data_IF_318758902020
#
_entry.id   IF_318758902020
#
_cell.length_a   1.000
_cell.length_b   1.000
_cell.length_c   1.000
_cell.angle_alpha   90.00
_cell.angle_beta   90.00
_cell.angle_gamma   90.00
#
_symmetry.space_group_name_H-M   'P 1'
#
loop_
_entity.id
_entity.type
_entity.pdbx_description
1 polymer ?
#
# COMPACT_ATOMS: atom_id res chain seq x y z
N UNK A 1 32.80 27.51 15.49
CA UNK A 1 30.97 27.50 15.39
C UNK A 1 31.03 26.32 14.26
N UNK A 2 30.48 25.26 14.17
CA UNK A 2 30.34 24.14 13.56
C UNK A 2 28.82 24.23 13.09
N UNK A 3 28.97 24.60 11.71
CA UNK A 3 27.27 24.91 10.58
C UNK A 3 26.64 23.49 11.06
N UNK A 4 25.29 23.81 11.30
CA UNK A 4 24.42 22.66 11.67
C UNK A 4 23.38 22.67 10.40
N UNK A 5 23.78 21.65 9.80
CA UNK A 5 23.75 20.82 8.27
C UNK A 5 22.27 21.51 7.87
N UNK A 6 21.83 21.68 6.85
CA UNK A 6 20.49 22.54 6.50
C UNK A 6 19.19 21.48 6.61
N UNK A 7 18.06 22.22 6.78
CA UNK A 7 17.07 21.48 7.22
C UNK A 7 16.75 20.27 6.36
N UNK A 8 16.08 19.03 6.93
CA UNK A 8 15.63 17.94 6.19
C UNK A 8 15.13 18.15 5.32
N UNK A 9 14.95 17.25 4.12
CA UNK A 9 14.72 17.48 3.02
C UNK A 9 12.96 17.37 3.13
N UNK A 10 12.70 18.61 2.75
CA UNK A 10 11.29 18.94 2.63
C UNK A 10 10.76 17.87 1.97
N UNK A 11 9.77 16.97 2.60
CA UNK A 11 8.83 15.84 2.14
C UNK A 11 7.60 16.54 1.77
N UNK A 12 7.28 18.13 1.24
CA UNK A 12 5.92 18.42 1.17
C UNK A 12 5.25 17.86 0.07
N UNK A 13 6.03 17.37 -1.10
CA UNK A 13 5.29 16.97 -2.27
C UNK A 13 4.65 15.79 -1.98
N UNK A 14 5.06 14.88 -0.73
CA UNK A 14 5.01 13.50 -0.69
C UNK A 14 3.75 13.02 0.54
N UNK A 15 3.01 14.02 0.97
CA UNK A 15 2.49 13.86 2.05
C UNK A 15 1.27 12.28 2.38
N UNK A 16 0.96 12.33 1.30
CA UNK A 16 0.42 10.84 1.63
C UNK A 16 1.55 9.64 1.83
N UNK A 17 2.60 9.31 0.92
CA UNK A 17 3.58 8.07 0.84
C UNK A 17 3.95 8.19 2.84
N UNK A 18 4.32 9.74 3.28
CA UNK A 18 4.76 9.72 4.58
C UNK A 18 3.35 9.31 5.43
N UNK A 19 2.40 9.68 5.66
CA UNK A 19 1.45 9.45 6.61
C UNK A 19 0.83 7.96 6.35
N UNK A 20 1.40 7.04 5.12
CA UNK A 20 1.15 5.43 4.99
C UNK A 20 2.37 5.05 5.91
N UNK A 21 3.34 5.45 5.53
CA UNK A 21 4.67 5.04 6.47
C UNK A 21 4.13 5.19 7.92
N UNK A 22 3.95 5.91 8.35
CA UNK A 22 3.49 6.58 9.45
C UNK A 22 2.73 5.48 10.26
N UNK A 23 1.74 5.67 9.45
CA UNK A 23 0.12 4.56 9.59
C UNK A 23 0.57 2.71 9.57
N UNK A 24 1.90 2.52 9.19
CA UNK A 24 3.04 1.29 8.70
C UNK A 24 3.39 1.41 10.55
N UNK A 25 4.38 2.25 10.62
CA UNK A 25 5.33 2.24 12.01
C UNK A 25 4.80 2.77 13.23
N UNK A 26 3.60 3.06 13.20
CA UNK A 26 3.02 3.27 14.74
C UNK A 26 2.44 1.64 14.94
N UNK A 27 2.31 0.60 14.11
CA UNK A 27 2.26 -0.76 14.32
C UNK A 27 3.49 -1.14 14.29
N UNK A 28 4.58 -0.77 14.21
CA UNK A 28 5.46 -1.82 14.26
C UNK A 28 6.72 -1.54 14.86
N UNK A 29 7.06 0.07 15.59
CA UNK A 29 7.90 0.20 16.71
C UNK A 29 7.02 0.66 17.89
N UNK A 30 7.35 0.08 19.18
CA UNK A 30 7.49 0.45 20.37
C UNK A 30 7.70 2.26 20.55
N UNK A 31 6.63 3.18 20.84
CA UNK A 31 7.01 4.40 21.32
C UNK A 31 8.02 4.91 22.54
N UNK A 32 9.29 4.07 22.31
CA UNK A 32 10.13 4.60 23.04
C UNK A 32 10.43 6.20 23.56
N UNK A 33 10.74 6.58 24.80
CA UNK A 33 10.46 7.44 25.28
C UNK A 33 10.99 8.65 24.52
N UNK A 34 12.67 8.09 24.02
CA UNK A 34 13.14 9.32 22.96
C UNK A 34 13.69 8.51 21.93
N UNK A 35 14.02 9.07 20.58
CA UNK A 35 14.32 8.57 19.33
C UNK A 35 13.69 7.79 18.01
N UNK A 36 12.27 7.41 18.22
CA UNK A 36 11.53 6.62 17.50
C UNK A 36 11.48 7.37 16.14
N UNK A 37 11.39 8.76 16.54
CA UNK A 37 11.37 9.41 15.11
C UNK A 37 12.59 9.82 13.84
N UNK A 38 13.37 9.42 14.66
CA UNK A 38 15.30 9.21 13.92
C UNK A 38 15.24 8.17 13.80
N UNK A 39 14.79 6.96 14.21
CA UNK A 39 14.46 5.39 13.39
C UNK A 39 13.95 5.48 12.59
N UNK A 40 12.60 5.82 12.52
CA UNK A 40 11.61 5.26 11.07
C UNK A 40 11.81 6.23 10.45
N UNK A 41 12.42 7.68 10.63
CA UNK A 41 12.92 8.71 9.55
C UNK A 41 14.18 7.85 9.42
N UNK A 42 15.26 7.02 9.47
CA UNK A 42 16.34 6.31 8.81
C UNK A 42 15.60 5.35 7.85
N UNK A 43 14.77 4.69 8.54
CA UNK A 43 14.10 3.39 7.90
C UNK A 43 13.29 3.95 6.55
N UNK A 44 12.62 4.81 6.55
CA UNK A 44 12.22 5.10 5.85
C UNK A 44 12.90 5.79 4.47
N UNK A 45 14.12 6.20 4.45
CA UNK A 45 14.99 6.66 3.91
C UNK A 45 15.58 5.49 3.12
N UNK A 46 15.74 5.12 3.77
CA UNK A 46 16.54 3.66 3.43
C UNK A 46 15.49 2.46 2.50
N UNK A 47 14.53 2.39 3.06
CA UNK A 47 13.33 1.22 2.33
C UNK A 47 12.58 2.12 1.38
N UNK A 48 12.29 2.92 1.34
CA UNK A 48 11.47 3.63 0.04
C UNK A 48 11.75 4.74 -0.11
N UNK A 49 12.39 5.86 0.43
CA UNK A 49 12.83 6.90 -0.50
C UNK A 49 14.07 7.15 -1.35
N UNK A 50 15.12 6.60 -1.05
CA UNK A 50 16.56 6.28 -1.51
C UNK A 50 15.86 5.46 -3.08
N UNK A 51 15.07 3.95 -2.61
CA UNK A 51 14.34 3.41 -3.98
C UNK A 51 13.73 3.62 -4.40
N UNK A 52 12.82 4.99 -4.63
CA UNK A 52 12.07 5.53 -4.95
C UNK A 52 12.63 6.84 -6.22
N UNK A 53 13.93 7.18 -5.68
CA UNK A 53 14.51 8.22 -6.00
C UNK A 53 15.82 7.95 -6.96
N UNK A 54 16.27 6.35 -7.47
CA UNK A 54 16.80 5.96 -8.18
C UNK A 54 17.07 7.01 -9.73
N UNK A 55 18.08 7.40 -10.34
CA UNK A 55 18.25 8.33 -11.18
C UNK A 55 17.52 7.41 -12.66
N UNK A 56 17.30 6.22 -12.65
CA UNK A 56 16.54 5.86 -13.88
C UNK A 56 15.01 5.71 -13.76
N UNK A 57 14.48 6.17 -12.90
CA UNK A 57 13.30 5.79 -12.36
C UNK A 57 12.58 7.65 -12.84
N UNK A 58 11.61 7.13 -13.66
CA UNK A 58 10.90 8.22 -14.23
C UNK A 58 9.63 8.38 -14.33
N UNK A 59 8.98 7.05 -14.09
CA UNK A 59 7.24 6.55 -13.43
C UNK A 59 7.10 6.28 -12.58
N UNK A 60 8.61 5.13 -12.21
CA UNK A 60 8.19 4.26 -10.74
C UNK A 60 8.42 5.22 -9.84
N UNK A 61 8.61 6.52 -9.65
CA UNK A 61 9.10 7.04 -8.39
C UNK A 61 7.82 7.71 -7.21
N UNK A 62 8.44 8.40 -6.47
CA UNK A 62 7.85 8.83 -5.25
C UNK A 62 6.07 9.29 -5.55
N UNK A 63 6.21 9.96 -6.53
CA UNK A 63 5.02 10.14 -7.00
C UNK A 63 4.03 9.17 -7.29
N UNK A 64 4.55 8.37 -8.31
CA UNK A 64 3.49 7.20 -8.40
C UNK A 64 2.95 6.38 -7.12
N UNK A 65 3.66 6.48 -6.21
CA UNK A 65 3.17 5.92 -4.23
C UNK A 65 2.16 6.88 -4.19
N UNK A 66 2.46 8.37 -4.44
CA UNK A 66 1.42 9.54 -3.66
C UNK A 66 0.31 9.47 -4.69
N UNK A 67 -0.28 9.12 -6.08
CA UNK A 67 -0.76 9.11 -6.68
C UNK A 67 -1.97 7.87 -6.05
N UNK A 68 -1.00 6.45 -6.23
CA UNK A 68 -1.96 5.35 -5.53
C UNK A 68 -2.51 5.15 -4.14
N UNK A 69 -1.40 5.96 -3.35
CA UNK A 69 -2.10 6.67 -2.17
C UNK A 69 -3.17 7.83 -2.15
N UNK A 70 -3.25 8.73 -2.79
CA UNK A 70 -4.52 9.46 -3.16
C UNK A 70 -5.45 8.39 -3.76
N UNK A 71 -5.52 7.07 -4.53
CA UNK A 71 -6.59 6.71 -5.10
C UNK A 71 -7.35 5.83 -3.53
N UNK A 72 -6.45 5.30 -3.04
CA UNK A 72 -6.45 4.74 -1.30
C UNK A 72 -7.55 5.54 -0.94
N UNK A 73 -7.12 6.76 -0.70
CA UNK A 73 -7.51 8.18 0.57
C UNK A 73 -8.75 8.30 -0.20
N UNK A 74 -9.15 7.90 -1.55
CA UNK A 74 -10.49 8.61 -2.26
C UNK A 74 -11.49 6.84 -1.97
N UNK A 75 -10.87 5.68 -1.65
CA UNK A 75 -11.52 4.75 -1.74
C UNK A 75 -11.88 4.23 -0.53
N UNK A 76 -11.13 4.53 0.95
CA UNK A 76 -11.38 5.08 2.05
C UNK A 76 -12.37 5.74 2.38
N UNK A 77 -12.10 7.08 1.75
CA UNK A 77 -13.31 8.23 1.91
C UNK A 77 -14.77 7.79 1.66
N UNK A 78 -15.05 6.97 0.62
CA UNK A 78 -16.14 6.14 -0.20
C UNK A 78 -16.89 5.41 0.71
N UNK A 79 -15.78 4.95 1.48
CA UNK A 79 -16.11 3.13 2.46
C UNK A 79 -16.53 3.20 3.86
N UNK A 80 -15.59 4.04 3.98
CA UNK A 80 -15.34 4.31 5.79
C UNK A 80 -14.02 4.32 6.22
N UNK A 81 -13.63 4.11 7.41
CA UNK A 81 -12.55 3.45 7.84
C UNK A 81 -12.08 2.55 7.62
N UNK A 82 -10.54 2.56 7.14
CA UNK A 82 -9.97 1.06 6.56
C UNK A 82 -10.55 0.85 5.11
N UNK A 83 -11.59 1.34 4.24
CA UNK A 83 -12.52 0.94 3.70
C UNK A 83 -13.24 0.01 3.83
N UNK A 84 -13.63 -0.83 2.65
CA UNK A 84 -14.80 -1.83 3.16
C UNK A 84 -14.13 -3.53 2.62
N UNK A 85 -12.75 -3.37 2.46
CA UNK A 85 -11.56 -4.61 1.98
C UNK A 85 -11.93 -5.57 3.79
N UNK A 86 -11.70 -7.07 3.14
CA UNK A 86 -11.74 -7.76 3.98
C UNK A 86 -11.08 -7.78 4.89
N UNK A 87 -10.95 -7.99 6.50
CA UNK A 87 -10.45 -7.65 7.75
C UNK A 87 -9.32 -9.11 7.81
N UNK A 88 -7.93 -8.90 8.62
CA UNK A 88 -7.24 -10.20 8.63
C UNK A 88 -8.07 -11.68 9.28
N UNK A 89 -7.61 -12.28 8.98
CA UNK A 89 -8.18 -13.64 10.17
C UNK A 89 -9.50 -13.77 10.44
N UNK A 90 -10.39 -13.22 9.43
CA UNK A 90 -11.86 -13.34 9.11
C UNK A 90 -12.60 -14.20 8.96
N UNK A 91 -12.83 -15.46 10.05
CA UNK A 91 -13.90 -16.10 9.70
C UNK A 91 -15.01 -15.84 9.48
N UNK A 92 -16.32 -16.63 8.40
CA UNK A 92 -17.23 -15.98 8.26
C UNK A 92 -17.79 -14.77 7.89
N UNK A 93 -18.68 -14.21 8.54
CA UNK A 93 -19.63 -12.73 8.01
C UNK A 93 -18.46 -11.73 9.18
N UNK A 94 -18.37 -10.84 8.07
CA UNK A 94 -17.59 -9.22 8.53
C UNK A 94 -18.34 -8.27 8.54
N UNK A 95 -18.30 -7.89 10.10
CA UNK A 95 -19.12 -6.71 10.26
C UNK A 95 -18.65 -5.59 9.66
N UNK A 96 -19.36 -4.31 9.20
CA UNK A 96 -18.73 -3.47 8.60
C UNK A 96 -17.90 -2.70 9.75
N UNK A 97 -16.82 -1.90 9.02
CA UNK A 97 -15.66 -1.02 10.04
C UNK A 97 -16.26 -0.13 11.22
N UNK A 98 -17.52 0.57 11.18
CA UNK A 98 -17.79 1.18 12.29
C UNK A 98 -18.94 0.68 12.97
N UNK A 99 -19.07 -1.05 13.02
CA UNK A 99 -19.70 -1.69 13.97
C UNK A 99 -18.89 -2.65 14.80
N UNK A 100 -17.43 -3.03 14.24
CA UNK A 100 -16.68 -3.68 14.33
C UNK A 100 -16.31 -3.26 16.06
N UNK A 101 -16.22 -4.63 16.74
CA UNK A 101 -15.30 -4.42 18.14
C UNK A 101 -14.20 -4.38 17.98
N UNK A 102 -13.60 -3.73 19.22
CA UNK A 102 -12.18 -3.61 18.95
C UNK A 102 -11.74 -4.18 18.56
N UNK A 103 -11.41 -5.55 18.86
CA UNK A 103 -10.85 -7.26 18.19
C UNK A 103 -10.40 -7.08 16.79
N UNK A 104 -12.31 -6.66 16.23
CA UNK A 104 -12.93 -6.63 15.06
C UNK A 104 -11.41 -5.40 14.37
N UNK A 105 -11.86 -4.25 14.94
CA UNK A 105 -10.80 -3.42 14.36
C UNK A 105 -9.47 -3.16 14.22
N UNK A 106 -8.33 -4.76 15.41
CA UNK A 106 -7.69 -4.42 15.22
C UNK A 106 -6.94 -5.61 13.77
N UNK A 107 -8.38 -6.66 13.53
CA UNK A 107 -8.04 -7.32 12.42
C UNK A 107 -7.88 -6.31 10.90
N UNK A 108 -8.77 -5.19 10.99
CA UNK A 108 -9.00 -4.15 9.77
C UNK A 108 -7.96 -3.60 9.81
N UNK A 109 -7.16 -3.19 10.60
CA UNK A 109 -5.75 -2.55 10.81
C UNK A 109 -4.34 -3.37 10.73
N UNK A 110 -4.65 -4.91 10.85
CA UNK A 110 -3.44 -5.92 10.07
C UNK A 110 -3.62 -5.62 8.80
N UNK A 111 -5.00 -5.84 7.67
CA UNK A 111 -5.20 -5.72 6.29
C UNK A 111 -4.92 -4.51 5.59
N UNK A 112 -5.25 -3.44 6.76
CA UNK A 112 -4.93 -2.01 5.79
C UNK A 112 -2.72 -1.74 6.05
N UNK A 113 -2.45 -2.56 7.07
CA UNK A 113 -1.27 -2.09 7.48
C UNK A 113 -0.49 -3.47 5.89
N UNK A 114 -1.18 -4.59 6.07
CA UNK A 114 -0.27 -5.44 4.48
C UNK A 114 -0.60 -4.30 3.34
N UNK A 115 -1.51 -4.26 2.90
CA UNK A 115 -2.40 -3.63 2.02
C UNK A 115 -1.44 -2.06 1.72
N UNK A 116 -1.30 -1.40 2.99
CA UNK A 116 -0.02 -0.24 2.92
C UNK A 116 1.72 -0.47 2.57
N UNK A 117 1.96 -1.59 3.33
CA UNK A 117 3.16 -2.06 2.99
C UNK A 117 3.11 -2.64 1.51
N UNK A 118 2.51 -3.37 1.18
CA UNK A 118 2.53 -3.74 -0.16
C UNK A 118 2.18 -2.42 -0.95
N UNK A 119 1.86 -1.52 -1.51
CA UNK A 119 1.73 -0.36 -1.99
C UNK A 119 3.46 0.02 -1.72
N UNK A 120 3.73 0.55 -0.19
CA UNK A 120 4.89 1.18 -0.12
C UNK A 120 6.11 0.07 -0.50
N UNK A 121 6.07 -1.28 -1.20
CA UNK A 121 7.08 -2.12 -1.80
C UNK A 121 6.83 -2.77 -2.81
N UNK A 122 6.12 -2.53 -3.76
CA UNK A 122 5.74 -3.43 -4.80
C UNK A 122 6.55 -2.95 -5.84
N UNK A 123 7.03 -2.13 -5.90
CA UNK A 123 8.25 -1.27 -7.38
C UNK A 123 9.46 -0.61 -6.34
N UNK A 124 9.81 -1.10 -4.69
CA UNK A 124 10.99 -0.94 -4.47
C UNK A 124 12.08 -1.34 -5.04
N UNK A 125 11.65 -2.46 -5.38
CA UNK A 125 13.42 -3.13 -6.35
C UNK A 125 12.31 -2.86 -7.73
N UNK A 126 13.24 -2.03 -8.44
CA UNK A 126 13.23 -1.82 -10.21
C UNK A 126 13.83 -1.86 -10.74
N UNK A 127 14.10 -2.50 -12.10
CA UNK A 127 14.65 -2.68 -12.69
C UNK A 127 13.70 -3.07 -14.18
N UNK A 128 13.68 -2.15 -15.39
CA UNK A 128 13.15 -2.55 -16.67
C UNK A 128 13.86 -3.65 -17.52
N UNK A 129 15.26 -4.41 -17.31
CA UNK A 129 15.67 -5.45 -17.78
C UNK A 129 16.27 -6.59 -17.37
N UNK A 130 15.10 -6.74 -15.37
CA UNK A 130 14.92 -7.53 -14.52
C UNK A 130 13.89 -8.56 -14.73
N UNK A 131 14.25 -9.86 -14.52
CA UNK A 131 12.47 -10.72 -14.32
C UNK A 131 12.21 -10.92 -12.76
N UNK A 132 12.86 -10.18 -11.93
CA UNK A 132 12.67 -10.91 -10.37
C UNK A 132 12.60 -9.84 -9.58
N UNK A 133 11.84 -8.16 -10.14
CA UNK A 133 11.50 -7.23 -9.67
C UNK A 133 10.28 -7.49 -8.30
N UNK A 134 9.62 -8.52 -8.83
CA UNK A 134 8.34 -8.60 -7.68
C UNK A 134 9.02 -9.66 -6.69
N UNK A 135 9.67 -10.39 -6.76
CA UNK A 135 10.74 -11.13 -6.12
C UNK A 135 11.51 -10.43 -5.11
N UNK A 136 12.08 -9.82 -5.84
CA UNK A 136 13.29 -8.50 -5.10
C UNK A 136 12.27 -7.76 -3.86
N UNK A 137 11.38 -7.19 -4.62
CA UNK A 137 10.93 -6.12 -3.64
C UNK A 137 9.62 -6.66 -2.35
N UNK A 138 9.10 -7.93 -2.62
CA UNK A 138 8.86 -8.85 -1.88
C UNK A 138 9.75 -9.42 -0.90
N UNK A 139 11.18 -9.80 -1.26
CA UNK A 139 11.91 -10.38 -0.29
C UNK A 139 12.45 -9.10 0.92
N UNK A 140 12.56 -7.44 0.05
CA UNK A 140 12.89 -6.25 0.54
C UNK A 140 11.78 -6.06 1.77
N UNK A 141 10.87 -6.24 1.05
CA UNK A 141 9.29 -5.86 2.60
C UNK A 141 9.55 -7.00 3.44
N UNK A 142 10.28 -7.91 3.41
CA UNK A 142 10.00 -9.54 4.24
C UNK A 142 11.51 -8.26 5.53
N UNK A 143 12.66 -8.15 4.80
CA UNK A 143 13.57 -7.43 5.34
C UNK A 143 13.62 -6.45 6.19
N UNK A 144 12.38 -5.54 5.86
CA UNK A 144 11.96 -4.11 6.69
C UNK A 144 11.23 -5.05 8.15
N UNK A 145 10.32 -5.84 7.57
CA UNK A 145 9.63 -6.56 8.69
C UNK A 145 10.87 -6.80 10.26
N UNK A 146 11.20 -7.84 9.16
CA UNK A 146 12.58 -8.41 10.10
C UNK A 146 13.09 -7.09 10.64
N UNK A 147 13.65 -6.15 10.23
CA UNK A 147 14.39 -5.38 11.36
C UNK A 147 13.54 -4.27 11.74
N UNK A 148 12.23 -4.17 11.55
CA UNK A 148 11.70 -3.19 12.78
C UNK A 148 11.25 -4.27 13.62
N UNK A 149 10.87 -5.33 13.42
CA UNK A 149 10.59 -6.55 14.71
C UNK A 149 12.19 -6.27 16.19
N UNK A 150 13.34 -6.27 15.17
CA UNK A 150 14.48 -6.06 16.14
C UNK A 150 15.14 -4.72 16.85
N UNK A 151 14.04 -3.45 15.62
CA UNK A 151 14.41 -2.20 16.41
C UNK A 151 12.74 -2.06 17.83
N UNK A 152 12.50 -2.92 17.79
CA UNK A 152 11.00 -2.79 18.51
C UNK A 152 11.58 -3.74 19.35
N UNK A 153 12.45 -4.79 19.61
CA UNK A 153 12.88 -6.24 20.73
C UNK A 153 14.10 -5.07 21.61
N UNK A 154 14.64 -4.19 20.45
CA UNK A 154 15.99 -3.38 21.41
C UNK A 154 15.09 -2.48 22.20
N UNK A 155 13.56 -1.66 21.67
CA UNK A 155 13.31 -0.70 22.26
C UNK A 155 12.64 -1.37 23.56
N UNK A 156 12.01 -2.40 23.97
CA UNK A 156 11.29 -2.85 25.01
C UNK A 156 12.57 -3.61 25.97
N UNK A 157 14.06 -3.44 25.68
CA UNK A 157 14.94 -3.82 26.93
C UNK A 157 15.30 -4.87 26.88
N UNK A 158 15.20 -5.64 25.43
CA UNK A 158 15.78 -7.41 25.36
C UNK A 158 17.55 -6.98 25.17
N UNK A 159 18.19 -7.10 25.76
CA UNK A 159 19.53 -7.73 26.03
C UNK A 159 19.75 -9.01 25.17
N UNK A 160 20.58 -9.11 24.10
CA UNK A 160 20.79 -10.60 23.69
C UNK A 160 21.53 -11.43 24.45
N UNK A 161 20.61 -12.57 24.05
CA UNK A 161 20.87 -14.03 25.35
C UNK A 161 22.43 -14.42 24.94
N UNK A 162 23.16 -14.05 25.99
CA UNK A 162 23.84 -14.83 26.28
C UNK A 162 25.19 -14.50 27.55
N UNK A 163 25.78 -16.00 28.21
CA UNK A 163 26.31 -15.95 29.20
C UNK A 163 25.97 -15.77 30.72
N UNK A 164 26.20 -16.99 31.60
CA UNK A 164 25.68 -17.16 32.91
C UNK A 164 26.60 -16.65 34.06
N UNK A 165 25.68 -16.37 35.12
CA UNK A 165 26.24 -16.31 36.39
C UNK A 165 27.03 -15.05 37.09
N UNK A 166 26.58 -14.97 38.47
CA UNK A 166 25.27 -15.93 39.22
C UNK A 166 25.10 -14.42 39.99
N UNK A 167 23.67 -14.21 40.79
CA UNK A 167 22.95 -13.40 42.14
C UNK A 167 23.69 -13.34 43.62
N UNK A 168 23.61 -12.39 43.84
CA UNK A 168 23.06 -12.75 45.52
C UNK A 168 21.95 -11.33 45.86
N UNK A 169 20.92 -11.98 46.86
CA UNK A 169 19.88 -11.48 46.73
C UNK A 169 19.48 -10.89 47.68
N UNK A 170 17.91 -10.30 48.46
CA UNK A 170 17.49 -9.43 49.09
C UNK A 170 16.73 -8.05 48.86
N UNK A 171 15.33 -7.52 49.41
CA UNK A 171 14.08 -8.06 50.10
C UNK A 171 12.81 -7.56 49.68
N UNK A 172 11.88 -8.77 49.93
CA UNK A 172 10.67 -8.37 49.87
C UNK A 172 9.81 -6.99 50.42
N UNK A 173 8.50 -6.61 51.05
CA UNK A 173 7.54 -5.89 49.99
C UNK A 173 6.62 -4.80 50.63
N UNK A 174 5.76 -3.96 50.06
CA UNK A 174 4.95 -3.26 50.70
C UNK A 174 3.67 -3.38 49.69
N UNK A 175 2.62 -3.65 50.05
CA UNK A 175 1.29 -3.83 49.53
C UNK A 175 0.32 -2.81 50.04
N UNK A 176 -0.78 -2.11 49.27
CA UNK A 176 -1.80 -1.39 49.83
C UNK A 176 -2.98 -2.07 48.85
N UNK A 177 -4.38 -1.95 49.33
CA UNK A 177 -5.18 -2.60 48.71
C UNK A 177 -6.38 -1.12 48.46
N UNK A 178 -7.54 -1.80 47.37
CA UNK A 178 -8.21 -1.03 47.00
C UNK A 178 -9.31 -0.14 47.32
N UNK A 179 -9.70 0.86 46.83
CA UNK A 179 -11.00 2.03 47.46
C UNK A 179 -11.82 1.57 46.04
N UNK A 180 -13.14 1.22 46.48
CA UNK A 180 -13.91 0.94 45.02
C UNK A 180 -15.06 2.34 45.37
N UNK A 181 -15.95 2.89 44.29
CA UNK A 181 -16.71 3.68 44.54
C UNK A 181 -17.31 3.88 43.18
N UNK A 182 -18.42 3.20 43.25
CA UNK A 182 -19.46 3.10 42.00
C UNK A 182 -20.42 4.00 42.13
N UNK A 183 -21.23 4.59 41.02
CA UNK A 183 -22.21 5.39 40.71
C UNK A 183 -22.38 6.52 39.38
N UNK A 184 -22.99 5.95 38.54
CA UNK A 184 -23.99 6.65 37.86
C UNK A 184 -23.61 7.87 36.55
N UNK A 185 -23.17 6.88 35.44
CA UNK A 185 -24.16 8.00 34.17
C UNK A 185 -23.51 9.20 33.90
N UNK A 186 -23.17 9.88 33.15
CA UNK A 186 -23.71 10.32 31.63
C UNK A 186 -22.56 10.55 30.76
N UNK A 187 -23.13 10.49 29.38
CA UNK A 187 -22.82 10.37 28.48
C UNK A 187 -21.76 11.18 28.00
N UNK A 188 -20.21 11.42 27.51
CA UNK A 188 -19.32 12.42 27.39
C UNK A 188 -18.01 11.62 27.06
N UNK A 189 -17.95 12.71 25.20
CA UNK A 189 -16.34 12.53 24.77
C UNK A 189 -15.29 12.37 26.00
N UNK A 190 -14.73 11.28 26.44
CA UNK A 190 -13.26 11.03 26.55
C UNK A 190 -12.83 9.45 26.65
N UNK A 191 -11.75 8.94 26.10
CA UNK A 191 -10.53 9.27 25.61
C UNK A 191 -9.84 8.12 24.52
N UNK A 192 -8.64 8.53 24.07
CA UNK A 192 -8.35 7.51 22.88
C UNK A 192 -8.47 6.26 22.61
N UNK A 193 -8.72 5.43 21.78
CA UNK A 193 -8.69 3.85 21.61
C UNK A 193 -7.47 3.56 22.23
N UNK A 194 -8.05 2.44 23.29
CA UNK A 194 -6.47 1.68 23.56
C UNK A 194 -5.46 1.92 22.94
N UNK A 195 -4.15 2.18 23.22
CA UNK A 195 -3.31 1.68 22.06
C UNK A 195 -3.36 0.20 22.04
N UNK A 196 -3.30 -0.08 20.60
CA UNK A 196 -3.59 -1.29 20.13
C UNK A 196 -2.36 -1.81 19.88
N UNK A 197 -2.41 -3.08 20.39
CA UNK A 197 -0.80 -3.65 20.55
C UNK A 197 -0.04 -4.09 19.28
N UNK A 198 1.36 -4.07 19.25
CA UNK A 198 2.23 -4.08 18.17
C UNK A 198 1.86 -5.26 17.31
N UNK A 199 2.54 -5.49 16.03
CA UNK A 199 2.19 -6.64 14.99
C UNK A 199 2.98 -7.77 16.47
N UNK A 200 4.07 -7.49 16.60
CA UNK A 200 4.63 -8.75 17.36
C UNK A 200 4.27 -9.64 18.31
N UNK A 201 2.77 -8.69 19.14
CA UNK A 201 2.14 -9.42 20.13
C UNK A 201 1.44 -10.46 19.79
N UNK A 202 0.97 -10.98 18.49
CA UNK A 202 0.28 -11.32 17.92
C UNK A 202 1.13 -12.39 17.13
N UNK A 203 1.20 -13.31 16.64
CA UNK A 203 2.29 -14.55 16.40
C UNK A 203 1.41 -14.80 14.58
N UNK A 204 0.00 -14.63 15.25
CA UNK A 204 -0.80 -14.88 13.94
C UNK A 204 -1.23 -13.63 12.77
N UNK A 205 -1.06 -12.98 13.61
CA UNK A 205 -1.08 -10.95 12.49
C UNK A 205 0.19 -10.73 12.00
N UNK A 206 1.51 -10.86 12.84
CA UNK A 206 2.66 -11.29 12.21
C UNK A 206 2.80 -11.78 11.41
N UNK A 207 2.40 -12.95 10.82
CA UNK A 207 2.05 -14.14 9.74
C UNK A 207 1.61 -13.83 8.88
N UNK A 208 0.39 -12.69 9.38
CA UNK A 208 -0.82 -12.48 8.24
C UNK A 208 -0.24 -11.41 7.25
N UNK A 209 0.39 -10.57 8.05
CA UNK A 209 1.05 -9.45 7.77
C UNK A 209 2.16 -9.95 6.31
N UNK A 210 3.55 -10.18 7.00
CA UNK A 210 4.19 -10.83 6.53
C UNK A 210 3.71 -11.57 5.27
N UNK A 211 2.94 -12.45 5.22
CA UNK A 211 2.69 -13.26 3.90
C UNK A 211 1.97 -12.42 3.17
N UNK A 212 0.76 -12.16 3.53
CA UNK A 212 -0.23 -11.28 2.64
C UNK A 212 0.64 -10.20 2.02
N UNK A 213 1.67 -9.43 2.51
CA UNK A 213 2.70 -8.52 2.09
C UNK A 213 3.25 -8.89 0.82
N UNK A 214 3.75 -10.25 1.18
CA UNK A 214 4.55 -10.37 -0.07
C UNK A 214 3.90 -11.06 -1.00
N UNK A 215 2.71 -11.79 -1.02
CA UNK A 215 1.91 -12.24 -1.85
C UNK A 215 1.30 -11.64 -2.65
N UNK A 216 1.22 -10.22 -2.32
CA UNK A 216 -0.01 -9.12 -2.96
C UNK A 216 1.39 -8.56 -4.08
N UNK A 217 2.63 -8.46 -3.76
CA UNK A 217 3.28 -7.92 -4.09
C UNK A 217 3.77 -8.80 -5.69
N UNK A 218 3.92 -9.99 -5.54
CA UNK A 218 4.21 -11.33 -6.11
C UNK A 218 2.91 -11.18 -7.14
N UNK A 219 2.10 -10.75 -6.69
CA UNK A 219 0.27 -10.66 -8.14
C UNK A 219 0.97 -9.70 -8.81
N UNK A 220 1.60 -8.11 -8.88
CA UNK A 220 1.94 -7.43 -9.42
C UNK A 220 2.40 -7.71 -11.03
N UNK A 221 2.96 -9.02 -11.46
CA UNK A 221 3.69 -9.77 -12.39
C UNK A 221 2.44 -10.06 -12.97
N UNK A 222 1.50 -10.59 -12.45
CA UNK A 222 0.28 -11.67 -12.97
C UNK A 222 -0.90 -10.79 -13.00
N UNK A 223 -0.81 -9.57 -13.05
CA UNK A 223 -1.97 -8.62 -12.11
C UNK A 223 -3.41 -9.03 -13.21
N UNK A 224 -3.36 -9.45 -14.70
CA UNK A 224 -4.56 -9.48 -14.95
C UNK A 224 -4.86 -11.14 -14.97
N UNK A 225 -4.64 -11.83 -14.66
CA UNK A 225 -4.27 -12.79 -14.45
C UNK A 225 -5.16 -13.06 -12.91
N UNK A 226 -5.24 -12.23 -12.05
CA UNK A 226 -6.19 -12.51 -11.20
C UNK A 226 -7.56 -12.28 -11.42
N UNK A 227 -8.83 -13.44 -11.56
CA UNK A 227 -9.80 -12.82 -11.94
C UNK A 227 -10.52 -12.02 -10.52
N UNK A 228 -11.86 -11.28 -11.23
CA UNK A 228 -12.24 -10.29 -10.34
C UNK A 228 -13.64 -11.29 -9.57
N UNK A 229 -14.30 -11.13 -8.44
CA UNK A 229 -14.89 -12.04 -7.75
C UNK A 229 -16.48 -11.72 -8.34
N UNK A 230 -16.55 -11.00 -9.19
CA UNK A 230 -17.92 -10.71 -10.28
C UNK A 230 -17.05 -10.10 -10.85
N UNK A 231 -17.94 -10.62 -12.44
CA UNK A 231 -17.82 -9.77 -13.42
C UNK A 231 -18.70 -8.55 -13.41
N UNK A 232 -18.09 -6.99 -13.83
CA UNK A 232 -18.67 -5.91 -14.09
C UNK A 232 -18.78 -5.61 -15.83
N UNK A 233 -20.39 -4.78 -15.43
CA UNK A 233 -19.99 -4.24 -17.26
C UNK A 233 -20.29 -2.44 -16.78
N UNK A 234 -20.01 -2.08 -17.88
CA UNK A 234 -20.25 -0.96 -17.82
C UNK A 234 -21.25 -0.51 -18.47
N UNK A 235 -22.39 0.33 -17.90
CA UNK A 235 -23.75 0.46 -18.54
C UNK A 235 -23.60 1.16 -19.63
N UNK A 236 -24.79 0.66 -20.85
CA UNK A 236 -25.22 1.36 -22.01
C UNK A 236 -25.81 2.76 -21.47
N UNK A 237 -25.36 3.37 -22.29
CA UNK A 237 -26.05 4.61 -23.03
C UNK A 237 -27.69 4.85 -22.42
N UNK A 238 -28.16 3.62 -21.96
CA UNK A 238 -29.92 3.55 -21.60
C UNK A 238 -30.49 3.34 -20.76
N UNK A 239 -29.34 2.46 -19.94
CA UNK A 239 -29.22 2.20 -18.58
C UNK A 239 -29.19 2.91 -17.48
N UNK A 240 -29.16 3.94 -17.17
CA UNK A 240 -29.34 4.55 -16.59
C UNK A 240 -30.46 4.69 -15.32
N UNK A 241 -30.01 3.90 -14.12
CA UNK A 241 -30.35 4.07 -12.86
C UNK A 241 -31.14 2.56 -13.11
N UNK A 242 -30.56 1.56 -12.03
CA UNK A 242 -31.51 0.63 -11.03
C UNK A 242 -30.20 -0.91 -10.31
N UNK A 243 -29.12 -0.70 -10.98
CA UNK A 243 -28.05 -2.03 -10.60
C UNK A 243 -27.20 -1.72 -10.04
N UNK A 244 -26.73 -0.52 -9.44
CA UNK A 244 -25.51 -0.05 -8.54
C UNK A 244 -25.76 -0.59 -7.29
N UNK A 245 -27.01 -0.42 -6.39
CA UNK A 245 -27.05 -0.61 -5.30
C UNK A 245 -26.82 -2.24 -4.51
N UNK A 246 -27.02 -3.03 -5.06
CA UNK A 246 -26.82 -4.25 -4.55
C UNK A 246 -25.24 -4.73 -4.53
N UNK A 247 -24.33 -4.14 -5.75
CA UNK A 247 -22.89 -4.31 -5.54
C UNK A 247 -22.15 -3.35 -4.45
N UNK A 248 -23.05 -2.68 -3.99
CA UNK A 248 -22.20 -1.47 -3.13
C UNK A 248 -22.33 -2.52 -1.60
N UNK A 249 -22.81 -3.54 -1.19
CA UNK A 249 -23.11 -3.99 0.28
C UNK A 249 -21.88 -5.18 0.17
N UNK A 250 -21.29 -5.78 -0.16
CA UNK A 250 -19.95 -6.59 -0.67
C UNK A 250 -18.80 -5.85 0.25
N UNK A 251 -17.70 -6.72 0.75
CA UNK A 251 -16.78 -6.91 1.40
C UNK A 251 -16.06 -7.02 0.54
N UNK A 252 -14.98 -5.85 -0.14
CA UNK A 252 -14.07 -5.76 -1.53
C UNK A 252 -12.78 -6.75 -0.88
N UNK A 253 -11.96 -7.11 -2.00
CA UNK A 253 -10.77 -8.67 -1.46
C UNK A 253 -9.47 -7.43 -1.83
N UNK A 254 -9.20 -7.32 -0.44
CA UNK A 254 -8.03 -6.49 -0.37
C UNK A 254 -6.69 -6.47 -1.88
N UNK A 255 -6.98 -7.81 -1.69
CA UNK A 255 -5.67 -7.97 -3.44
C UNK A 255 -6.24 -7.50 -4.90
N UNK A 256 -7.56 -7.10 -4.40
CA UNK A 256 -8.49 -6.39 -5.81
C UNK A 256 -8.09 -4.96 -5.56
N UNK A 257 -8.36 -4.64 -4.30
CA UNK A 257 -8.07 -3.31 -4.37
C UNK A 257 -6.73 -2.76 -4.23
N UNK A 258 -5.69 -3.66 -3.93
CA UNK A 258 -3.97 -3.44 -3.94
C UNK A 258 -3.76 -2.75 -5.29
N UNK A 259 -4.50 -4.48 -6.17
CA UNK A 259 -4.41 -4.28 -7.67
C UNK A 259 -4.79 -3.06 -8.77
N UNK A 260 -5.88 -2.64 -7.80
CA UNK A 260 -6.71 -1.37 -8.57
C UNK A 260 -5.99 -0.09 -8.57
N UNK A 261 -5.04 0.00 -7.24
CA UNK A 261 -4.29 0.96 -6.78
C UNK A 261 -3.27 0.88 -7.82
N UNK A 262 -2.64 -0.12 -8.40
CA UNK A 262 -1.68 0.23 -9.64
C UNK A 262 -1.85 0.25 -10.55
N UNK A 263 -3.12 -0.15 -11.33
CA UNK A 263 -3.61 0.16 -12.33
C UNK A 263 -3.96 1.92 -12.25
N UNK A 264 -4.16 2.78 -11.29
CA UNK A 264 -5.11 3.31 -11.06
C UNK A 264 -4.52 4.62 -12.15
N UNK A 265 -3.65 4.91 -12.61
CA UNK A 265 -2.96 5.37 -13.80
C UNK A 265 -3.62 5.53 -14.99
N UNK A 266 -3.86 4.74 -15.18
CA UNK A 266 -4.61 3.92 -16.46
C UNK A 266 -6.08 4.91 -16.52
N UNK A 267 -6.60 5.30 -15.94
CA UNK A 267 -8.05 5.97 -15.65
C UNK A 267 -8.10 7.49 -15.63
N UNK A 268 -6.73 8.15 -15.85
CA UNK A 268 -6.78 9.09 -15.78
C UNK A 268 -7.31 10.12 -16.52
N UNK A 269 -8.48 11.12 -15.72
CA UNK A 269 -9.23 11.53 -16.67
C UNK A 269 -8.95 12.87 -17.85
N UNK A 270 -7.76 13.25 -17.77
CA UNK A 270 -7.04 14.00 -18.66
C UNK A 270 -5.78 13.44 -19.39
N UNK A 271 -6.31 13.04 -20.76
CA UNK A 271 -5.07 12.24 -21.66
C UNK A 271 -3.91 12.99 -21.72
N UNK A 272 -3.82 14.48 -21.95
CA UNK A 272 -2.64 14.80 -21.71
C UNK A 272 -1.85 14.76 -20.32
N UNK A 273 -2.33 14.03 -19.04
CA UNK A 273 -1.66 13.79 -17.80
C UNK A 273 -1.28 12.58 -17.82
N UNK A 274 -2.20 11.54 -18.23
CA UNK A 274 -1.72 10.16 -18.54
C UNK A 274 -0.51 9.70 -19.39
N UNK A 275 -0.67 10.58 -20.66
CA UNK A 275 0.50 10.50 -21.51
C UNK A 275 2.00 11.16 -20.86
N UNK A 276 2.27 12.68 -20.46
CA UNK A 276 3.05 12.98 -19.61
C UNK A 276 3.95 12.48 -18.12
N UNK A 277 2.61 11.83 -17.26
CA UNK A 277 3.30 11.14 -16.03
C UNK A 277 3.41 10.03 -16.44
N UNK A 278 2.63 9.33 -17.28
CA UNK A 278 2.76 7.53 -17.31
C UNK A 278 3.45 7.57 -18.80
N UNK A 279 2.80 7.35 -19.83
CA UNK A 279 3.16 6.87 -20.86
C UNK A 279 4.82 7.92 -21.38
N UNK A 280 5.27 8.20 -21.43
CA UNK A 280 6.05 9.50 -21.52
C UNK A 280 7.37 9.04 -20.69
N UNK A 281 7.08 8.54 -19.43
CA UNK A 281 7.75 8.55 -18.36
C UNK A 281 8.03 7.01 -18.54
N UNK A 282 7.27 5.97 -18.75
CA UNK A 282 7.65 4.57 -18.87
C UNK A 282 8.83 4.48 -19.72
N UNK A 283 8.51 5.29 -21.21
CA UNK A 283 9.36 5.21 -22.33
C UNK A 283 10.33 5.70 -21.97
N UNK A 284 10.79 6.48 -21.09
CA UNK A 284 11.78 7.03 -20.61
C UNK A 284 12.65 5.94 -19.89
N UNK A 285 12.11 5.21 -18.99
CA UNK A 285 12.55 4.33 -18.12
C UNK A 285 12.99 2.58 -19.26
N UNK A 286 12.78 2.91 -20.22
CA UNK A 286 12.58 1.59 -21.27
C UNK A 286 13.90 2.27 -22.47
N UNK A 287 14.08 3.69 -22.07
CA UNK A 287 15.17 4.03 -23.40
C UNK A 287 16.27 3.57 -23.45
N UNK A 288 16.57 2.85 -22.85
CA UNK A 288 18.02 1.97 -23.41
C UNK A 288 17.57 0.81 -24.42
N UNK A 289 16.55 0.38 -24.71
CA UNK A 289 16.06 -0.17 -25.89
C UNK A 289 16.00 0.76 -27.00
N UNK A 290 16.62 0.31 -28.79
CA UNK A 290 15.88 1.25 -29.79
C UNK A 290 14.49 2.01 -29.94
N UNK A 291 14.33 2.69 -29.99
CA UNK A 291 12.83 3.37 -29.70
C UNK A 291 11.78 2.56 -30.92
N UNK A 292 12.42 1.78 -31.97
CA UNK A 292 11.22 1.31 -32.50
C UNK A 292 10.87 -0.45 -31.80
N UNK A 293 11.68 -0.48 -31.25
CA UNK A 293 11.68 -1.92 -30.91
C UNK A 293 11.02 -1.76 -29.46
N UNK A 294 10.96 -0.45 -28.63
CA UNK A 294 9.91 0.31 -27.59
C UNK A 294 8.93 0.27 -28.12
N UNK A 295 8.74 1.26 -29.14
CA UNK A 295 7.01 1.36 -29.89
C UNK A 295 6.63 0.21 -30.01
N UNK A 296 6.99 -0.96 -31.02
CA UNK A 296 6.77 -2.26 -31.07
C UNK A 296 5.87 -3.21 -30.17
N UNK A 297 7.17 -3.20 -28.76
CA UNK A 297 6.79 -3.88 -27.86
C UNK A 297 5.84 -3.36 -27.25
N UNK A 298 5.58 -2.25 -26.69
CA UNK A 298 4.47 -1.50 -25.86
C UNK A 298 3.15 -1.48 -26.33
N UNK A 299 3.47 -0.93 -27.89
CA UNK A 299 1.90 -1.53 -29.03
C UNK A 299 1.30 -2.44 -28.50
N UNK A 300 2.26 -3.41 -28.63
CA UNK A 300 1.97 -5.03 -28.49
C UNK A 300 1.10 -5.47 -27.36
N UNK A 301 2.24 -5.16 -26.24
CA UNK A 301 1.78 -5.40 -24.76
C UNK A 301 0.42 -4.15 -24.19
N UNK A 302 0.23 -3.44 -24.90
CA UNK A 302 -1.25 -2.55 -24.41
C UNK A 302 -1.93 -3.15 -25.03
N UNK A 303 -2.11 -3.36 -26.53
CA UNK A 303 -2.76 -4.21 -27.37
C UNK A 303 -3.42 -5.18 -26.58
N UNK A 304 -2.51 -6.43 -26.02
CA UNK A 304 -2.79 -7.83 -25.61
C UNK A 304 -3.51 -7.53 -24.37
N UNK A 305 -3.20 -6.17 -23.09
CA UNK A 305 -3.43 -5.61 -21.88
C UNK A 305 -4.94 -5.53 -22.47
N UNK A 306 -5.36 -4.85 -23.43
CA UNK A 306 -6.75 -4.51 -23.74
C UNK A 306 -7.61 -5.83 -24.11
N UNK A 307 -7.49 -6.86 -24.43
CA UNK A 307 -8.50 -7.89 -24.62
C UNK A 307 -9.05 -7.99 -23.36
N UNK A 308 -8.68 -8.18 -22.18
CA UNK A 308 -9.10 -8.73 -20.78
C UNK A 308 -10.50 -8.21 -20.53
N UNK A 309 -11.88 -7.88 -20.54
CA UNK A 309 -13.11 -7.89 -20.60
C UNK A 309 -13.55 -7.03 -19.44
N UNK A 310 -12.46 -6.93 -18.19
CA UNK A 310 -12.65 -6.37 -16.95
C UNK A 310 -10.77 -5.94 -16.44
N UNK A 311 -10.65 -4.70 -16.69
CA UNK A 311 -9.27 -4.36 -15.87
C UNK A 311 -9.29 -4.24 -14.35
N UNK A 312 -9.82 -3.35 -14.05
CA UNK A 312 -10.47 -2.87 -12.51
C UNK A 312 -11.52 -3.84 -11.49
N UNK A 313 -11.00 -4.44 -11.16
CA UNK A 313 -11.54 -5.85 -10.36
C UNK A 313 -12.42 -5.60 -9.05
N UNK A 314 -12.34 -4.37 -8.20
CA UNK A 314 -13.25 -3.89 -7.26
C UNK A 314 -14.57 -2.70 -8.31
N UNK A 315 -16.11 -2.79 -8.02
CA UNK A 315 -16.79 -2.00 -8.14
C UNK A 315 -16.28 -0.36 -8.73
N UNK A 316 -15.66 0.06 -7.02
CA UNK A 316 -15.31 1.04 -7.24
C UNK A 316 -14.39 1.79 -8.12
N UNK A 317 -13.43 0.84 -8.54
CA UNK A 317 -12.39 1.41 -9.48
C UNK A 317 -12.91 1.29 -10.79
N UNK A 318 -13.84 -0.05 -11.02
CA UNK A 318 -14.20 -0.30 -12.12
C UNK A 318 -15.01 0.86 -13.02
N UNK A 319 -15.85 1.21 -11.94
CA UNK A 319 -16.87 2.24 -12.38
C UNK A 319 -16.62 3.73 -12.51
N UNK A 320 -15.14 4.16 -11.59
CA UNK A 320 -14.95 5.01 -11.69
C UNK A 320 -13.62 5.39 -12.95
N UNK A 321 -12.71 3.75 -13.02
CA UNK A 321 -11.48 4.40 -13.89
C UNK A 321 -12.02 3.83 -15.38
N UNK A 322 -12.45 2.08 -15.28
CA UNK A 322 -12.29 1.70 -16.58
C UNK A 322 -12.64 1.66 -18.14
N UNK A 323 -13.57 3.06 -18.36
CA UNK A 323 -13.70 3.50 -19.28
C UNK A 323 -13.10 4.43 -19.74
N UNK A 324 -12.38 4.99 -18.80
CA UNK A 324 -11.38 6.33 -19.20
C UNK A 324 -9.79 5.74 -19.55
N UNK A 325 -9.29 4.33 -18.99
CA UNK A 325 -8.49 3.55 -18.52
C UNK A 325 -8.53 2.73 -20.53
N UNK A 326 -9.89 2.51 -20.59
CA UNK A 326 -9.78 1.98 -22.03
C UNK A 326 -9.38 3.00 -23.47
N UNK A 327 -9.93 4.16 -22.90
CA UNK A 327 -9.64 5.22 -24.09
C UNK A 327 -8.38 5.83 -24.00
N UNK A 328 -7.59 6.19 -23.00
CA UNK A 328 -6.61 6.19 -22.58
C UNK A 328 -4.71 5.38 -23.71
N UNK A 329 -5.51 4.15 -22.95
CA UNK A 329 -5.04 2.88 -23.58
C UNK A 329 -5.24 2.83 -25.43
N UNK A 330 -6.00 3.06 -25.81
CA UNK A 330 -6.31 2.92 -26.85
C UNK A 330 -5.72 4.08 -27.85
N UNK A 331 -5.67 5.27 -27.35
CA UNK A 331 -4.87 6.44 -27.89
C UNK A 331 -3.42 6.50 -27.59
N UNK A 332 -3.07 6.15 -26.43
CA UNK A 332 -1.70 5.47 -26.68
C UNK A 332 -0.97 4.04 -27.52
N UNK A 333 -2.30 3.32 -27.78
CA UNK A 333 -1.75 2.03 -28.77
C UNK A 333 -2.15 3.05 -30.28
N UNK A 334 -2.78 3.74 -30.84
CA UNK A 334 -2.50 4.77 -31.99
C UNK A 334 -1.49 5.24 -32.44
N UNK A 335 -1.21 6.17 -31.29
CA UNK A 335 0.09 7.27 -31.19
C UNK A 335 1.55 6.71 -31.34
N UNK A 336 1.56 5.33 -30.78
CA UNK A 336 2.95 4.41 -30.76
C UNK A 336 2.73 3.86 -32.37
N UNK A 337 1.74 3.38 -32.96
CA UNK A 337 1.35 2.42 -34.09
C UNK A 337 1.97 3.65 -34.91
N UNK A 338 1.45 4.98 -35.11
CA UNK A 338 1.49 5.74 -36.31
C UNK A 338 3.17 6.55 -36.44
N UNK A 339 3.90 6.75 -35.04
CA UNK A 339 5.15 6.72 -35.07
C UNK A 339 6.34 6.04 -35.42
N UNK A 340 5.97 4.57 -35.55
CA UNK A 340 6.89 3.21 -35.74
C UNK A 340 6.60 3.05 -37.55
N UNK A 341 5.20 3.64 -38.06
CA UNK A 341 5.19 3.83 -38.98
C UNK A 341 5.77 4.79 -40.09
N UNK A 342 5.83 5.92 -39.25
CA UNK A 342 6.71 7.20 -39.85
C UNK A 342 8.27 6.94 -39.92
N UNK A 343 8.46 6.45 -38.74
CA UNK A 343 9.74 5.97 -38.86
C UNK A 343 10.20 4.81 -39.68
N UNK A 344 9.54 4.32 -40.42
CA UNK A 344 9.39 2.99 -41.57
C UNK A 344 10.03 3.62 -42.69
N UNK A 345 9.39 4.76 -43.02
CA UNK A 345 9.21 5.70 -44.11
C UNK A 345 10.49 6.65 -44.62
#
# INVERSE_FOLDING_TARGET
MSAVPPLLPTYAHIPLVRRAWTRCVTRLLMPASHGVDDVSEEHFRRFVFHRYTEPQRHYHTLEHLEEMLGHLSDYEAAHGWQGRFRPALADGAVPLPESASNTQRLAYEWTGTAVLLSVLFHDAVYDPTRGDNEEASAALAIEFLDVMRRESDRADGGAPADVASPTPPSSHPSASSPTTTTTTAAASLSDAPPPLPLLWADAQAEAFVRDTTAAFILKTKEHLSVQPRQPLRLPSPSEATGTAAAVRDSVDDPLHVFLDLDLAILGHPSPDVYRRRYAENVAREYSHYPRADFLKGRAAFLTGFAQHAQWFKTPFFFYKLEAQARRNTAQEVAELTAELQAARL
#
